data_IF_593340193535
#
_entry.id   IF_593340193535
#
_cell.length_a   1.000
_cell.length_b   1.000
_cell.length_c   1.000
_cell.angle_alpha   90.00
_cell.angle_beta   90.00
_cell.angle_gamma   90.00
#
_symmetry.space_group_name_H-M   'P 1'
#
loop_
_entity.id
_entity.type
_entity.pdbx_description
1 polymer ?
#
# COMPACT_ATOMS: atom_id res chain seq x y z
N UNK A 1 -33.22 -32.45 -1.02
CA UNK A 1 -33.45 -32.09 0.77
C UNK A 1 -31.80 -32.51 0.94
N UNK A 2 -31.42 -31.85 1.88
CA UNK A 2 -30.20 -31.98 2.56
C UNK A 2 -30.53 -32.06 4.23
N UNK A 3 -29.78 -32.99 4.55
CA UNK A 3 -29.44 -32.71 6.03
C UNK A 3 -29.28 -31.71 7.12
N UNK A 4 -29.52 -31.15 8.16
CA UNK A 4 -28.92 -30.31 8.80
C UNK A 4 -27.86 -30.76 9.66
N UNK A 5 -27.04 -29.94 9.20
CA UNK A 5 -25.30 -30.24 10.25
C UNK A 5 -25.48 -30.17 11.88
N UNK A 6 -26.63 -29.41 12.10
CA UNK A 6 -26.39 -29.34 13.71
C UNK A 6 -27.59 -30.33 14.32
N UNK A 7 -28.58 -30.36 13.41
CA UNK A 7 -29.97 -31.48 14.24
C UNK A 7 -30.10 -32.59 13.62
N UNK A 8 -29.41 -32.71 12.28
CA UNK A 8 -29.85 -34.21 11.24
C UNK A 8 -31.54 -34.11 10.70
N UNK A 9 -32.19 -33.04 11.07
CA UNK A 9 -33.27 -32.96 10.26
C UNK A 9 -33.33 -32.38 8.91
N UNK A 10 -34.43 -33.01 8.05
CA UNK A 10 -34.21 -33.16 7.02
C UNK A 10 -34.41 -31.51 6.13
N UNK A 11 -34.08 -30.50 5.68
CA UNK A 11 -34.15 -29.57 4.97
C UNK A 11 -34.39 -29.40 3.46
N UNK A 12 -34.76 -28.65 3.05
CA UNK A 12 -34.82 -27.95 1.44
C UNK A 12 -33.55 -27.38 1.78
N UNK A 13 -32.78 -27.56 0.20
CA UNK A 13 -31.10 -27.22 -0.19
C UNK A 13 -31.36 -25.66 0.06
N UNK A 14 -32.08 -25.00 -0.73
CA UNK A 14 -32.73 -23.98 -0.41
C UNK A 14 -33.36 -22.54 0.68
N UNK A 15 -33.44 -23.92 1.57
CA UNK A 15 -33.57 -23.12 3.41
C UNK A 15 -32.35 -22.43 3.85
N UNK A 16 -33.22 -21.11 3.65
CA UNK A 16 -31.94 -20.17 4.66
C UNK A 16 -31.39 -20.23 6.14
N UNK A 17 -32.13 -21.32 6.86
CA UNK A 17 -31.87 -21.38 8.64
C UNK A 17 -33.15 -23.03 8.47
N UNK A 18 -32.86 -23.76 9.20
CA UNK A 18 -33.33 -25.16 9.51
C UNK A 18 -34.60 -24.50 10.69
N UNK A 19 -35.37 -25.42 9.66
CA UNK A 19 -36.92 -25.05 10.91
C UNK A 19 -37.20 -25.80 12.39
N UNK A 20 -35.93 -26.52 12.28
CA UNK A 20 -36.49 -27.56 13.74
C UNK A 20 -35.49 -26.96 15.18
N UNK A 21 -34.44 -26.12 14.28
CA UNK A 21 -33.16 -26.15 15.80
C UNK A 21 -32.75 -24.33 15.02
N UNK A 22 -33.22 -23.65 14.24
CA UNK A 22 -32.94 -22.50 13.46
C UNK A 22 -31.30 -22.15 13.34
N UNK A 23 -30.72 -23.09 13.33
CA UNK A 23 -29.29 -23.42 12.49
C UNK A 23 -28.87 -22.94 11.16
N UNK A 24 -28.34 -22.06 10.45
CA UNK A 24 -28.61 -21.15 9.42
C UNK A 24 -27.92 -21.93 8.21
N UNK A 25 -28.47 -22.05 7.31
CA UNK A 25 -27.78 -23.47 6.43
C UNK A 25 -26.95 -22.07 5.35
N UNK A 26 -26.06 -22.62 5.01
CA UNK A 26 -25.15 -21.23 5.02
C UNK A 26 -24.51 -22.27 3.14
N UNK A 27 -24.43 -21.55 2.39
CA UNK A 27 -24.44 -22.08 0.99
C UNK A 27 -22.70 -22.40 1.43
N UNK A 28 -22.24 -23.82 0.81
CA UNK A 28 -20.70 -23.81 0.58
C UNK A 28 -19.86 -22.66 -0.22
N UNK A 29 -18.83 -22.02 0.24
CA UNK A 29 -18.36 -21.27 -0.48
C UNK A 29 -17.86 -21.45 -2.19
N UNK A 30 -17.58 -22.96 -2.53
CA UNK A 30 -17.64 -23.03 -4.21
C UNK A 30 -18.82 -22.44 -4.80
N UNK A 31 -20.00 -22.28 -4.22
CA UNK A 31 -21.31 -22.26 -4.94
C UNK A 31 -20.90 -20.54 -5.33
N UNK A 32 -20.32 -19.83 -4.79
CA UNK A 32 -20.36 -18.28 -5.07
C UNK A 32 -19.35 -17.95 -6.24
N UNK A 33 -20.24 -16.93 -7.00
CA UNK A 33 -19.77 -16.52 -8.01
C UNK A 33 -18.04 -16.43 -8.63
N UNK A 34 -17.13 -15.56 -7.27
CA UNK A 34 -15.59 -15.27 -6.88
C UNK A 34 -15.31 -16.45 -6.60
N UNK A 35 -15.34 -17.58 -6.17
CA UNK A 35 -14.63 -18.92 -6.26
C UNK A 35 -14.51 -19.16 -7.58
N UNK A 36 -15.62 -19.87 -8.33
CA UNK A 36 -15.97 -19.80 -9.88
C UNK A 36 -14.81 -19.47 -10.75
N UNK A 37 -14.44 -18.00 -10.60
CA UNK A 37 -13.70 -16.83 -10.98
C UNK A 37 -12.40 -17.25 -11.09
N UNK A 38 -11.84 -17.94 -9.21
CA UNK A 38 -10.54 -18.01 -9.41
C UNK A 38 -10.50 -19.67 -10.13
N UNK A 39 -10.80 -20.55 -9.43
CA UNK A 39 -10.97 -21.78 -10.14
C UNK A 39 -10.47 -21.62 -12.02
N UNK A 40 -11.64 -20.74 -12.53
CA UNK A 40 -11.37 -20.69 -13.91
C UNK A 40 -9.74 -19.89 -14.38
N UNK A 41 -9.08 -18.99 -13.71
CA UNK A 41 -7.66 -18.33 -13.47
C UNK A 41 -6.57 -19.41 -13.56
N UNK A 42 -7.10 -20.06 -12.56
CA UNK A 42 -5.83 -21.25 -12.18
C UNK A 42 -5.45 -22.15 -13.30
N UNK A 43 -6.79 -22.67 -13.80
CA UNK A 43 -6.70 -23.42 -15.30
C UNK A 43 -6.10 -22.75 -16.43
N UNK A 44 -6.46 -21.47 -16.79
CA UNK A 44 -5.94 -21.07 -18.02
C UNK A 44 -4.63 -20.89 -17.20
N UNK A 45 -3.89 -20.36 -16.51
CA UNK A 45 -2.53 -20.13 -15.69
C UNK A 45 -1.66 -21.58 -15.90
N UNK A 46 -2.75 -22.73 -15.93
CA UNK A 46 -1.77 -24.11 -16.06
C UNK A 46 -1.53 -24.53 -17.46
N UNK A 47 -1.91 -23.67 -18.30
CA UNK A 47 -2.14 -23.76 -20.20
C UNK A 47 -0.59 -23.21 -20.22
N UNK A 48 -0.47 -22.03 -19.99
CA UNK A 48 0.45 -20.73 -20.13
C UNK A 48 2.06 -21.24 -20.65
N UNK A 49 2.01 -22.36 -19.72
CA UNK A 49 4.00 -22.91 -19.81
C UNK A 49 4.15 -24.38 -21.02
N UNK A 50 4.01 -23.89 -22.24
CA UNK A 50 4.84 -24.66 -23.36
C UNK A 50 5.14 -24.33 -24.54
N UNK A 51 5.94 -23.53 -24.98
CA UNK A 51 6.42 -24.57 -26.26
C UNK A 51 6.49 -23.26 -27.43
N UNK A 52 8.00 -23.09 -27.54
CA UNK A 52 8.44 -23.39 -28.90
C UNK A 52 7.98 -22.30 -30.42
N UNK A 53 9.12 -21.34 -30.09
CA UNK A 53 10.00 -20.86 -31.96
C UNK A 53 9.18 -21.47 -33.09
N UNK A 54 8.67 -20.34 -33.78
CA UNK A 54 9.11 -20.66 -35.36
C UNK A 54 9.40 -18.61 -35.77
N UNK A 55 10.58 -19.46 -36.66
CA UNK A 55 11.15 -18.08 -37.44
C UNK A 55 10.30 -18.35 -38.56
N UNK A 56 9.82 -16.90 -39.35
CA UNK A 56 9.43 -17.06 -40.98
C UNK A 56 10.10 -15.75 -41.31
N UNK A 57 10.92 -16.09 -42.19
CA UNK A 57 11.61 -14.74 -43.02
C UNK A 57 10.46 -14.55 -44.57
N UNK A 58 10.01 -13.13 -44.84
CA UNK A 58 10.06 -13.10 -45.56
C UNK A 58 9.93 -11.44 -46.07
N UNK A 59 10.86 -11.37 -46.82
CA UNK A 59 11.18 -10.00 -47.38
C UNK A 59 9.72 -9.07 -48.33
N UNK A 60 9.76 -8.30 -48.25
CA UNK A 60 9.45 -6.79 -49.41
C UNK A 60 9.43 -5.36 -48.26
N UNK A 61 10.76 -4.63 -49.73
CA UNK A 61 10.82 -3.05 -49.60
C UNK A 61 9.56 -2.69 -50.13
N UNK A 62 9.14 -1.30 -49.78
CA UNK A 62 9.06 -0.29 -50.39
C UNK A 62 8.90 0.52 -50.03
N UNK A 63 10.04 2.03 -50.19
CA UNK A 63 9.58 3.31 -50.05
C UNK A 63 8.33 4.08 -49.54
N UNK A 64 8.20 4.90 -48.84
CA UNK A 64 8.45 6.34 -48.92
C UNK A 64 7.50 7.20 -47.49
N UNK A 65 7.99 8.45 -47.46
CA UNK A 65 7.47 9.12 -46.18
C UNK A 65 5.95 9.58 -46.10
N UNK A 66 6.04 10.22 -44.81
CA UNK A 66 5.55 10.67 -43.96
C UNK A 66 5.52 11.03 -42.67
N UNK A 67 5.53 12.16 -42.09
CA UNK A 67 4.85 12.60 -40.61
C UNK A 67 4.14 11.89 -40.03
N UNK A 68 3.93 11.26 -38.89
CA UNK A 68 3.05 11.81 -37.31
C UNK A 68 3.28 11.18 -36.33
N UNK A 69 3.37 11.26 -35.34
CA UNK A 69 2.97 10.79 -33.95
C UNK A 69 2.54 9.73 -33.86
N UNK A 70 2.89 9.19 -32.75
CA UNK A 70 1.69 8.15 -31.64
C UNK A 70 2.74 7.15 -31.13
N UNK A 71 2.30 7.39 -29.28
CA UNK A 71 2.93 7.11 -28.38
C UNK A 71 3.54 5.15 -28.24
N UNK A 72 4.53 5.48 -27.50
CA UNK A 72 5.54 4.56 -26.98
C UNK A 72 4.77 4.54 -25.63
N UNK A 73 3.58 3.33 -25.66
CA UNK A 73 2.69 3.18 -24.68
C UNK A 73 4.07 1.55 -24.57
N UNK A 74 5.27 1.76 -23.49
CA UNK A 74 5.67 0.92 -23.05
C UNK A 74 5.04 0.20 -21.70
N UNK A 75 4.34 -0.43 -21.45
CA UNK A 75 3.19 -1.19 -20.66
C UNK A 75 4.82 -1.82 -19.95
N UNK A 76 5.34 -0.72 -18.37
CA UNK A 76 6.03 -0.92 -17.91
C UNK A 76 4.95 -1.86 -16.52
N UNK A 77 5.63 -2.94 -16.52
CA UNK A 77 5.60 -4.02 -15.50
C UNK A 77 6.10 -3.27 -14.18
N UNK A 78 5.59 -3.08 -13.75
CA UNK A 78 5.81 -2.80 -12.16
C UNK A 78 6.39 -4.02 -11.27
N UNK A 79 7.94 -3.74 -11.81
CA UNK A 79 8.63 -5.06 -10.53
C UNK A 79 8.19 -4.25 -9.48
N UNK A 80 7.64 -4.93 -8.02
CA UNK A 80 7.64 -4.43 -6.93
C UNK A 80 9.01 -5.01 -6.81
N UNK A 81 10.38 -4.01 -6.90
CA UNK A 81 11.21 -4.05 -6.38
C UNK A 81 11.48 -2.70 -5.06
N UNK A 82 11.50 -3.21 -3.78
CA UNK A 82 11.90 -2.36 -2.41
C UNK A 82 13.56 -1.78 -3.15
N UNK A 83 13.30 -0.37 -2.99
CA UNK A 83 14.16 0.28 -3.24
C UNK A 83 14.84 1.38 -2.42
N UNK A 84 15.63 1.25 -1.04
CA UNK A 84 15.67 1.81 -0.27
C UNK A 84 15.96 2.81 -0.46
N UNK A 85 16.10 4.28 -0.20
CA UNK A 85 16.01 5.30 0.07
C UNK A 85 16.73 5.99 1.65
N UNK A 86 17.49 7.31 1.57
CA UNK A 86 18.17 8.09 2.47
C UNK A 86 17.18 9.57 2.79
N UNK A 87 17.26 10.06 3.73
CA UNK A 87 17.23 11.23 4.11
C UNK A 87 17.54 12.46 3.24
N UNK A 88 16.72 12.77 2.58
CA UNK A 88 16.56 14.12 1.67
C UNK A 88 16.69 13.68 0.31
N UNK A 89 15.92 12.05 -0.05
CA UNK A 89 16.00 11.41 -1.67
C UNK A 89 14.63 12.16 -1.60
N UNK A 90 14.00 12.60 -2.82
CA UNK A 90 12.63 12.54 -3.64
C UNK A 90 12.76 11.55 -4.54
N UNK A 91 11.37 10.63 -3.96
CA UNK A 91 10.74 9.38 -4.59
C UNK A 91 9.62 9.96 -5.29
N UNK A 92 9.65 9.49 -6.31
CA UNK A 92 8.32 9.58 -7.45
C UNK A 92 7.79 8.08 -7.71
N UNK A 93 6.36 8.32 -6.96
CA UNK A 93 5.25 7.39 -7.13
C UNK A 93 4.57 7.75 -8.28
N UNK A 94 3.75 7.10 -8.39
CA UNK A 94 2.60 7.04 -9.47
C UNK A 94 1.72 8.34 -9.53
N UNK A 95 1.04 8.47 -8.13
CA UNK A 95 0.23 9.56 -8.01
C UNK A 95 0.94 10.42 -6.75
N UNK A 96 2.04 10.39 -6.23
CA UNK A 96 3.25 11.27 -5.44
C UNK A 96 3.74 10.89 -5.75
N UNK A 97 4.70 12.35 -5.29
CA UNK A 97 6.52 12.58 -5.07
C UNK A 97 6.37 12.40 -3.49
N UNK A 98 7.47 12.11 -2.95
CA UNK A 98 7.85 12.30 -1.71
C UNK A 98 9.36 12.21 -0.81
N UNK A 99 9.48 13.07 -0.14
CA UNK A 99 10.56 13.73 0.21
C UNK A 99 10.55 13.30 2.17
N UNK A 100 11.61 12.67 2.19
CA UNK A 100 11.97 12.75 3.85
C UNK A 100 12.94 13.74 3.87
N UNK A 101 12.50 15.33 4.01
CA UNK A 101 13.29 16.59 4.86
C UNK A 101 14.52 16.09 5.66
N UNK A 102 13.79 15.47 6.89
CA UNK A 102 14.46 15.36 7.62
C UNK A 102 14.31 14.70 8.97
N UNK A 103 14.95 14.22 10.06
CA UNK A 103 14.75 13.69 11.51
C UNK A 103 14.96 14.94 12.55
N UNK A 104 14.56 14.72 13.67
CA UNK A 104 14.79 15.29 14.98
C UNK A 104 14.31 14.29 16.26
N UNK A 105 15.21 14.77 17.15
CA UNK A 105 14.28 13.72 18.52
C UNK A 105 14.15 15.14 19.46
N UNK A 106 13.34 14.58 20.27
CA UNK A 106 12.86 15.16 21.77
C UNK A 106 12.35 14.68 22.62
N UNK A 107 12.87 14.73 23.91
CA UNK A 107 12.06 13.97 25.29
C UNK A 107 11.00 15.06 25.77
N UNK A 108 10.38 16.13 25.21
CA UNK A 108 9.68 16.61 25.84
C UNK A 108 9.01 17.59 24.66
N UNK A 109 7.68 18.60 24.86
CA UNK A 109 7.20 19.81 23.85
C UNK A 109 7.97 20.88 24.68
N UNK A 110 7.64 21.94 24.33
CA UNK A 110 8.87 23.30 24.47
C UNK A 110 7.44 23.77 25.81
N UNK A 111 6.58 23.13 26.00
CA UNK A 111 5.61 23.68 27.29
C UNK A 111 6.17 22.61 28.55
N UNK A 112 6.81 21.35 27.94
CA UNK A 112 7.53 20.95 29.10
C UNK A 112 6.00 19.57 30.11
N UNK A 113 4.68 19.88 29.26
CA UNK A 113 3.89 19.08 29.73
C UNK A 113 3.46 17.44 28.73
N UNK A 114 3.60 17.95 27.92
CA UNK A 114 3.99 16.44 27.18
C UNK A 114 5.32 15.76 27.12
N UNK A 115 5.54 15.17 27.81
CA UNK A 115 6.37 14.37 27.84
C UNK A 115 7.11 12.71 27.14
N UNK A 116 8.20 12.19 26.51
CA UNK A 116 7.84 11.22 26.26
C UNK A 116 7.96 9.91 27.65
N UNK A 117 7.50 8.62 27.33
CA UNK A 117 7.75 8.00 28.22
C UNK A 117 8.92 7.35 28.81
N UNK A 118 9.01 7.03 29.71
CA UNK A 118 10.17 6.38 30.44
C UNK A 118 11.36 5.57 29.46
N UNK A 119 12.60 6.10 29.40
CA UNK A 119 13.38 5.50 28.62
C UNK A 119 13.41 5.67 27.08
N UNK A 120 12.30 6.41 26.73
CA UNK A 120 11.81 6.92 25.34
C UNK A 120 11.91 8.28 24.51
N UNK A 121 12.49 8.60 23.60
CA UNK A 121 12.05 10.02 23.30
C UNK A 121 11.00 10.38 22.13
N UNK A 122 10.28 11.29 21.35
CA UNK A 122 9.76 11.69 20.43
C UNK A 122 11.05 11.59 19.41
N UNK A 123 10.48 10.78 17.89
CA UNK A 123 11.08 11.00 16.81
C UNK A 123 10.12 11.55 15.52
N UNK A 124 10.41 12.47 15.40
CA UNK A 124 10.05 13.16 14.79
C UNK A 124 10.46 13.54 13.02
N UNK A 125 10.04 12.78 11.70
CA UNK A 125 10.16 12.77 10.51
C UNK A 125 9.66 13.69 9.85
N UNK A 126 10.08 14.72 9.08
CA UNK A 126 10.05 15.67 8.47
C UNK A 126 9.73 15.31 6.96
N UNK A 127 8.06 15.13 6.52
CA UNK A 127 8.24 15.07 5.33
C UNK A 127 7.12 15.94 4.29
N UNK A 128 7.84 15.86 3.01
CA UNK A 128 7.02 16.60 2.11
C UNK A 128 5.79 15.27 1.06
N UNK A 129 5.04 15.73 1.21
CA UNK A 129 4.08 14.73 -0.05
C UNK A 129 3.62 15.48 -1.15
N UNK A 130 4.03 15.48 -2.62
CA UNK A 130 3.42 16.31 -3.46
C UNK A 130 2.26 15.45 -4.36
N UNK A 131 0.71 15.51 -4.57
CA UNK A 131 -0.09 14.97 -5.31
C UNK A 131 0.35 15.26 -7.23
N UNK A 132 1.37 14.72 -7.76
CA UNK A 132 1.41 14.90 -9.07
C UNK A 132 0.44 13.83 -10.08
N UNK A 133 -0.64 13.45 -9.66
CA UNK A 133 -2.09 12.94 -10.14
C UNK A 133 -2.39 14.14 -10.21
N UNK A 134 -3.70 14.04 -11.66
CA UNK A 134 -4.85 15.19 -12.22
C UNK A 134 -5.82 15.32 -11.08
N UNK A 135 -6.02 14.76 -9.99
CA UNK A 135 -7.36 14.58 -9.14
C UNK A 135 -6.58 14.93 -7.66
N UNK A 136 -7.65 15.15 -7.12
CA UNK A 136 -6.93 15.94 -5.36
C UNK A 136 -6.96 13.75 -5.01
N UNK A 137 -5.75 14.22 -3.89
CA UNK A 137 -5.34 13.04 -3.32
C UNK A 137 -5.53 12.64 -2.12
N UNK A 138 -6.49 12.46 -1.04
CA UNK A 138 -6.09 11.95 0.44
C UNK A 138 -4.61 11.55 0.65
N UNK A 139 -3.97 12.28 1.58
CA UNK A 139 -2.93 12.03 2.61
C UNK A 139 -3.41 11.88 3.92
N UNK A 140 -2.92 10.46 4.33
CA UNK A 140 -3.36 10.20 5.54
C UNK A 140 -2.04 9.85 6.71
N UNK A 141 -1.32 10.56 7.46
CA UNK A 141 -0.65 10.18 8.48
C UNK A 141 -1.00 8.47 9.23
N UNK A 142 -2.04 7.95 9.60
CA UNK A 142 -2.10 6.45 10.21
C UNK A 142 -1.98 5.97 8.69
N UNK A 143 -2.65 6.22 7.85
CA UNK A 143 -2.78 4.67 6.81
C UNK A 143 -1.79 4.66 6.12
N UNK A 144 -0.69 5.94 5.68
CA UNK A 144 0.17 6.08 4.77
C UNK A 144 1.61 5.87 5.46
N UNK A 145 1.96 6.53 6.50
CA UNK A 145 3.00 6.61 7.21
C UNK A 145 3.19 5.45 8.14
N UNK A 146 4.40 4.57 8.03
CA UNK A 146 4.88 3.85 9.47
C UNK A 146 6.43 3.98 9.83
N UNK A 147 6.73 4.20 10.99
CA UNK A 147 8.21 3.91 11.29
C UNK A 147 8.60 2.49 11.88
N UNK A 148 9.19 1.53 11.44
CA UNK A 148 9.62 0.45 11.87
C UNK A 148 11.55 0.59 11.85
N UNK A 149 11.79 -0.68 13.15
CA UNK A 149 12.40 -0.93 13.66
C UNK A 149 13.40 -2.34 12.74
N UNK A 150 14.71 -2.20 12.63
CA UNK A 150 15.36 -3.39 12.12
C UNK A 150 14.85 -4.75 12.35
N UNK A 151 14.32 -4.79 13.37
CA UNK A 151 13.20 -6.46 13.71
C UNK A 151 11.99 -6.66 13.16
N UNK A 152 11.15 -4.95 12.36
CA UNK A 152 9.73 -5.02 11.83
C UNK A 152 9.03 -4.63 12.57
N UNK A 153 9.50 -4.23 13.61
CA UNK A 153 8.25 -3.52 15.06
C UNK A 153 7.75 -1.91 14.36
N UNK A 154 6.55 -2.33 14.14
CA UNK A 154 6.26 -0.80 13.72
C UNK A 154 6.18 -0.03 15.11
N UNK A 155 6.17 1.43 14.88
CA UNK A 155 5.98 2.24 16.04
C UNK A 155 4.81 2.71 15.72
N UNK A 156 3.78 3.31 16.65
CA UNK A 156 2.45 3.56 16.54
C UNK A 156 2.67 5.12 16.79
N UNK A 157 2.15 6.44 15.90
CA UNK A 157 1.98 7.51 16.06
C UNK A 157 2.00 8.03 17.49
N UNK A 158 2.18 9.24 17.69
CA UNK A 158 2.27 9.65 18.77
C UNK A 158 1.81 10.97 18.91
N UNK A 159 1.13 11.28 20.09
CA UNK A 159 0.54 12.88 19.63
C UNK A 159 1.55 13.81 20.57
N UNK A 160 1.97 15.00 19.26
CA UNK A 160 2.66 15.60 19.94
C UNK A 160 2.08 16.80 19.27
N UNK A 161 2.21 18.01 20.39
CA UNK A 161 1.53 18.90 19.93
C UNK A 161 2.79 20.31 18.95
N UNK A 162 4.07 20.13 19.37
CA UNK A 162 5.30 20.79 18.93
C UNK A 162 5.63 19.82 17.71
N UNK A 163 5.09 19.43 17.15
CA UNK A 163 5.20 18.99 15.50
C UNK A 163 4.83 20.54 14.79
N UNK A 164 5.95 20.00 14.05
CA UNK A 164 5.74 21.58 12.79
C UNK A 164 4.93 20.70 11.15
N UNK A 165 3.73 21.63 11.62
CA UNK A 165 2.74 21.24 10.42
C UNK A 165 1.97 19.67 10.68
N UNK A 166 1.28 19.11 9.65
CA UNK A 166 0.74 17.76 9.91
C UNK A 166 0.56 17.24 8.43
N UNK A 167 0.69 16.01 8.77
CA UNK A 167 0.71 14.78 7.00
C UNK A 167 -0.93 14.63 7.19
N UNK A 168 -2.18 14.83 7.00
CA UNK A 168 -3.34 14.74 7.14
C UNK A 168 -4.05 16.08 6.05
N UNK A 169 -4.78 15.79 5.31
CA UNK A 169 -6.18 16.48 4.64
C UNK A 169 -5.38 15.75 2.79
N UNK A 170 -6.43 16.78 2.45
CA UNK A 170 -6.75 16.74 0.80
C UNK A 170 -5.64 17.21 0.26
N UNK A 171 -4.68 17.21 -0.61
CA UNK A 171 -3.78 17.76 -1.49
C UNK A 171 -4.46 18.00 -3.03
N UNK A 172 -4.76 19.03 -3.61
CA UNK A 172 -4.95 19.30 -4.79
C UNK A 172 -3.96 18.86 -5.42
N UNK A 173 -4.52 18.71 -6.81
CA UNK A 173 -3.51 18.03 -7.92
C UNK A 173 -2.06 19.59 -8.21
N UNK A 174 -1.22 19.38 -8.33
CA UNK A 174 0.25 19.60 -7.93
C UNK A 174 0.42 20.56 -6.94
N UNK A 175 -0.17 20.26 -6.38
CA UNK A 175 0.03 20.54 -5.00
C UNK A 175 0.83 19.67 -3.98
N UNK A 176 1.18 20.26 -2.50
CA UNK A 176 2.05 19.31 -1.82
C UNK A 176 1.81 19.84 -0.07
N UNK A 177 1.34 19.02 0.73
CA UNK A 177 1.65 18.95 2.39
C UNK A 177 3.04 18.71 2.77
N UNK A 178 3.12 19.62 3.91
CA UNK A 178 4.84 19.31 4.56
C UNK A 178 4.12 18.87 6.16
N UNK A 179 4.63 18.27 6.82
CA UNK A 179 4.53 18.05 8.18
C UNK A 179 5.09 16.85 9.12
N UNK A 180 5.34 16.71 10.04
CA UNK A 180 6.56 16.09 10.88
C UNK A 180 5.22 15.22 11.15
N UNK A 181 5.85 13.47 11.27
CA UNK A 181 5.35 12.08 11.46
C UNK A 181 6.53 11.91 12.52
N UNK A 182 4.97 11.94 13.86
CA UNK A 182 5.76 11.46 15.25
C UNK A 182 5.71 10.17 15.73
N UNK A 183 6.45 9.70 16.44
CA UNK A 183 6.26 8.39 17.06
C UNK A 183 7.04 8.44 18.45
N UNK A 184 7.00 7.10 19.18
CA UNK A 184 7.97 7.25 20.60
C UNK A 184 8.78 6.49 20.25
N UNK A 185 9.96 6.31 20.46
CA UNK A 185 11.19 5.25 19.92
C UNK A 185 12.00 4.92 21.85
N UNK A 186 12.63 3.76 22.09
CA UNK A 186 13.37 3.78 23.18
C UNK A 186 14.20 5.13 22.36
N UNK A 187 15.05 5.42 23.42
CA UNK A 187 16.50 7.12 23.38
C UNK A 187 17.73 6.29 23.05
N UNK A 188 17.76 6.61 21.59
CA UNK A 188 19.06 6.80 20.84
C UNK A 188 18.50 5.40 20.11
N UNK A 189 17.67 5.17 20.02
CA UNK A 189 16.90 4.09 18.87
C UNK A 189 17.99 3.90 16.94
N UNK A 190 18.08 3.10 16.61
CA UNK A 190 19.21 3.26 15.52
C UNK A 190 18.74 2.43 14.67
N UNK A 191 18.69 2.22 12.98
CA UNK A 191 18.34 1.94 12.09
C UNK A 191 16.75 1.78 11.80
N UNK A 192 16.21 2.90 12.13
CA UNK A 192 14.65 2.98 12.27
C UNK A 192 14.09 3.41 10.17
N UNK A 193 13.14 2.91 9.91
CA UNK A 193 13.46 3.25 8.50
C UNK A 193 11.74 4.01 8.75
N UNK A 194 11.08 4.67 7.73
CA UNK A 194 9.76 5.48 7.16
C UNK A 194 9.58 4.37 5.98
N UNK A 195 8.15 3.69 6.12
CA UNK A 195 7.37 2.99 5.34
C UNK A 195 6.38 4.19 5.05
N UNK A 196 6.59 4.56 3.26
CA UNK A 196 5.15 4.88 3.42
C UNK A 196 4.08 3.98 1.71
N UNK A 197 3.10 4.04 2.13
CA UNK A 197 2.69 3.24 0.90
C UNK A 197 1.64 4.52 0.31
N UNK A 198 1.57 4.25 -0.79
CA UNK A 198 0.99 4.94 -2.01
C UNK A 198 -0.82 4.87 -2.02
N UNK A 199 -0.92 3.66 -1.74
CA UNK A 199 -2.22 3.35 -1.84
C UNK A 199 -2.61 2.04 -0.76
N UNK A 200 -3.79 2.12 -0.10
CA UNK A 200 -4.44 0.83 0.09
C UNK A 200 -3.98 -0.73 -0.54
N UNK A 201 -4.78 -0.16 -2.16
CA UNK A 201 -5.27 -1.14 -3.12
C UNK A 201 -4.04 -1.52 -4.00
N UNK A 202 -2.71 -0.30 -4.06
CA UNK A 202 -1.84 -0.91 -4.62
C UNK A 202 -0.14 -0.65 -3.99
N UNK A 203 0.57 -1.24 -3.66
CA UNK A 203 1.30 -2.09 -2.79
C UNK A 203 2.88 -1.23 -3.23
N UNK A 204 2.57 -0.19 -3.73
CA UNK A 204 3.59 0.42 -3.59
C UNK A 204 4.24 1.51 -2.98
N UNK A 205 5.09 0.22 -2.16
CA UNK A 205 6.18 1.11 -1.09
C UNK A 205 7.48 1.83 -1.31
N UNK A 206 7.48 3.08 -0.36
CA UNK A 206 9.32 3.19 -0.20
C UNK A 206 9.08 3.21 0.92
N UNK A 207 11.01 2.80 1.26
CA UNK A 207 11.39 2.40 2.16
C UNK A 207 12.60 3.82 2.68
N UNK A 208 12.37 4.12 3.64
CA UNK A 208 13.53 5.40 3.77
C UNK A 208 13.92 5.45 4.72
N UNK A 209 15.69 5.04 4.72
CA UNK A 209 16.66 4.82 6.25
C UNK A 209 16.37 6.13 6.66
N UNK A 210 16.37 6.19 8.20
CA UNK A 210 16.24 7.17 8.90
C UNK A 210 17.56 7.56 9.76
N UNK A 211 17.91 6.80 10.61
CA UNK A 211 19.25 6.86 11.31
C UNK A 211 20.16 5.36 11.60
#
# INVERSE_FOLDING_TARGET
MIKCKTCGADIASSAKSCPGCGAKNKKPFYTRWWFILIVIFVIIGALGSGGSKKDNSTTTANKTNDSSSISSSTDSKEENTTKNYSVGDTVELKDYKVTVNGVRTVTQDNTGYIKAEEGKEFFLVDCTVENTSSKDQAVSSIMMFKIVDKDGRSYDQALFTDANGQLDGTVGSGRKITGEYCVQVPQGQTGLELEFNSSLINNQQIIVSLN
#
